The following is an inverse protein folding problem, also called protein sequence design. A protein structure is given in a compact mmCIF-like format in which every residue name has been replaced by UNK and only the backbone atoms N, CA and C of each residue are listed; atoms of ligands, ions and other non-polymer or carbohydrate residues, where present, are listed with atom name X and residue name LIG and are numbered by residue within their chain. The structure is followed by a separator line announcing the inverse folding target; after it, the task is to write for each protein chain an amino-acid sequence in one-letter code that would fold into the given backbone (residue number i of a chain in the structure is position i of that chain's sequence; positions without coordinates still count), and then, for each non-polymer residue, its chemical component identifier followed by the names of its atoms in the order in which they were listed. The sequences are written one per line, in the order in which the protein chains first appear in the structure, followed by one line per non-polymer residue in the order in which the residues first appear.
data_IF_069088479025
#
_entry.id   IF_069088479025
#
_cell.length_a   1.000
_cell.length_b   1.000
_cell.length_c   1.000
_cell.angle_alpha   90.00
_cell.angle_beta   90.00
_cell.angle_gamma   90.00
#
_symmetry.space_group_name_H-M   'P 1'
#
loop_
_entity.id
_entity.type
_entity.pdbx_description
1 polymer ?
#
# COMPACT_ATOMS: atom_id res chain seq x y z
N UNK A 1 -5.55 15.78 -43.05
CA UNK A 1 -5.59 15.10 -41.68
C UNK A 1 -4.32 15.49 -41.09
N UNK A 2 -4.23 16.25 -40.65
CA UNK A 2 -3.16 16.76 -39.64
C UNK A 2 -4.02 16.81 -38.00
N UNK A 3 -3.33 15.02 -37.45
CA UNK A 3 -3.81 15.31 -36.25
C UNK A 3 -2.94 15.98 -35.32
N UNK A 4 -4.42 17.14 -34.83
CA UNK A 4 -3.87 17.74 -33.83
C UNK A 4 -3.69 17.08 -32.46
N UNK A 5 -2.46 16.73 -32.10
CA UNK A 5 -1.78 16.20 -31.05
C UNK A 5 -2.50 17.30 -29.67
N UNK A 6 -3.66 16.89 -29.09
CA UNK A 6 -4.17 18.20 -27.82
C UNK A 6 -2.87 18.02 -26.68
N UNK A 7 -2.45 19.56 -26.66
CA UNK A 7 -1.07 19.67 -26.08
C UNK A 7 -2.21 19.34 -24.52
N UNK A 8 -1.17 18.24 -24.06
CA UNK A 8 -1.41 17.94 -22.21
C UNK A 8 -1.13 18.90 -21.75
N UNK A 9 -2.08 19.35 -21.12
CA UNK A 9 -1.25 20.33 -19.75
C UNK A 9 -0.11 20.22 -19.18
N UNK A 10 0.80 20.48 -18.88
CA UNK A 10 2.43 20.39 -18.25
C UNK A 10 2.62 19.31 -17.27
N UNK A 11 1.57 19.84 -16.39
CA UNK A 11 1.26 18.95 -15.16
C UNK A 11 0.78 17.45 -15.23
N UNK A 12 0.41 17.06 -16.27
CA UNK A 12 -0.66 16.28 -16.70
C UNK A 12 0.63 15.72 -17.45
N UNK A 13 1.61 15.66 -17.91
CA UNK A 13 2.79 14.74 -18.35
C UNK A 13 3.76 14.56 -17.46
N UNK A 14 4.06 15.66 -16.29
CA UNK A 14 5.13 14.92 -15.08
C UNK A 14 4.38 13.98 -14.42
N UNK A 15 2.84 14.18 -14.42
CA UNK A 15 2.51 12.77 -13.39
C UNK A 15 2.64 11.38 -14.04
N UNK A 16 2.56 11.43 -15.86
CA UNK A 16 2.81 10.22 -16.78
C UNK A 16 4.23 9.59 -16.41
N UNK A 17 5.22 10.90 -16.38
CA UNK A 17 6.56 10.41 -16.42
C UNK A 17 6.71 9.86 -14.71
N UNK A 18 6.01 10.51 -13.95
CA UNK A 18 6.85 9.66 -12.25
C UNK A 18 6.11 8.48 -12.67
N UNK A 19 5.02 7.96 -13.11
CA UNK A 19 3.73 6.94 -12.98
C UNK A 19 4.65 5.67 -14.23
N UNK A 20 5.97 6.47 -15.24
CA UNK A 20 6.45 5.51 -16.05
C UNK A 20 8.19 5.18 -15.33
N UNK A 21 8.56 6.14 -14.36
CA UNK A 21 9.30 5.97 -13.75
C UNK A 21 9.58 4.95 -12.64
N UNK A 22 8.29 5.10 -11.66
CA UNK A 22 7.71 3.83 -10.86
C UNK A 22 7.31 2.16 -11.67
N UNK A 23 7.18 2.32 -12.96
CA UNK A 23 6.78 1.03 -13.53
C UNK A 23 8.15 0.56 -13.67
N UNK A 24 8.90 1.41 -14.28
CA UNK A 24 10.91 0.76 -14.34
C UNK A 24 10.96 0.46 -12.68
N UNK A 25 11.16 0.85 -11.97
CA UNK A 25 11.36 0.51 -10.68
C UNK A 25 10.61 -0.57 -9.77
N UNK A 26 9.81 -0.98 -10.31
CA UNK A 26 8.97 -1.96 -9.65
C UNK A 26 9.64 -3.09 -10.53
N UNK A 27 9.98 -3.37 -11.24
CA UNK A 27 10.57 -3.93 -12.44
C UNK A 27 12.09 -4.30 -12.63
N UNK A 28 12.91 -3.59 -11.08
CA UNK A 28 14.09 -4.13 -10.92
C UNK A 28 14.12 -4.94 -9.92
N UNK A 29 15.11 -5.91 -9.70
CA UNK A 29 15.68 -7.08 -8.78
C UNK A 29 14.78 -7.00 -7.55
N UNK A 30 15.68 -5.57 -6.94
CA UNK A 30 15.66 -4.89 -5.33
C UNK A 30 14.03 -5.40 -5.73
N UNK A 31 13.26 -4.07 -5.89
CA UNK A 31 11.93 -4.67 -6.11
C UNK A 31 10.86 -5.59 -6.05
N UNK A 32 11.23 -6.34 -7.08
CA UNK A 32 11.02 -7.58 -7.28
C UNK A 32 11.49 -8.93 -6.01
N UNK A 33 12.55 -8.60 -5.17
CA UNK A 33 12.73 -8.88 -4.25
C UNK A 33 11.93 -8.76 -2.93
N UNK A 34 11.43 -7.76 -2.88
CA UNK A 34 10.09 -7.18 -2.24
C UNK A 34 9.27 -7.87 -1.81
N UNK A 35 8.88 -7.46 -3.33
CA UNK A 35 7.52 -8.03 -3.55
C UNK A 35 7.10 -9.46 -3.18
N UNK A 36 8.46 -10.41 -3.74
CA UNK A 36 8.27 -11.65 -3.14
C UNK A 36 8.50 -12.17 -1.63
N UNK A 37 8.95 -11.34 -1.12
CA UNK A 37 9.02 -11.70 0.41
C UNK A 37 7.85 -10.81 1.11
N UNK A 38 6.79 -9.81 0.42
CA UNK A 38 5.27 -9.28 0.73
C UNK A 38 4.55 -10.71 0.54
N UNK A 39 4.69 -10.86 -0.72
CA UNK A 39 3.51 -11.88 -1.28
C UNK A 39 3.72 -13.72 -0.21
N UNK A 40 5.36 -13.98 0.08
CA UNK A 40 5.49 -15.24 1.01
C UNK A 40 4.57 -14.55 2.79
N UNK A 41 4.54 -13.52 2.71
CA UNK A 41 3.89 -13.28 4.35
C UNK A 41 2.46 -13.09 3.90
N UNK A 42 1.86 -12.41 2.37
CA UNK A 42 0.51 -12.88 2.37
C UNK A 42 0.02 -13.95 2.22
N UNK A 43 0.53 -15.22 1.97
CA UNK A 43 0.67 -16.48 1.73
C UNK A 43 0.20 -17.45 3.04
N UNK A 44 1.32 -17.17 3.67
CA UNK A 44 1.27 -17.66 5.60
C UNK A 44 0.56 -16.88 6.50
N UNK A 45 -0.45 -15.78 5.94
CA UNK A 45 -1.18 -15.65 7.05
C UNK A 45 -2.79 -15.98 6.53
N UNK A 46 -3.53 -16.41 7.85
CA UNK A 46 -5.45 -16.75 7.83
C UNK A 46 -5.76 -15.29 7.62
N UNK A 47 -5.58 -14.23 8.48
CA UNK A 47 -6.19 -12.97 7.87
C UNK A 47 -4.96 -12.06 7.63
N UNK A 48 -5.95 -11.13 6.23
CA UNK A 48 -5.07 -10.02 5.57
C UNK A 48 -5.88 -8.25 6.37
N UNK A 49 -5.52 -7.72 6.88
CA UNK A 49 -6.13 -6.25 7.32
C UNK A 49 -5.42 -5.27 6.36
N UNK A 50 -6.36 -4.70 5.68
CA UNK A 50 -5.52 -3.34 5.62
C UNK A 50 -6.32 -2.31 6.21
N UNK A 51 -5.22 -1.53 6.65
CA UNK A 51 -5.14 -0.31 7.23
C UNK A 51 -4.92 1.46 6.45
N UNK A 52 -5.72 2.18 6.70
CA UNK A 52 -5.70 3.37 6.11
C UNK A 52 -6.33 4.54 6.81
N UNK A 53 -6.32 5.46 6.63
CA UNK A 53 -7.15 6.77 6.57
C UNK A 53 -7.52 7.65 5.54
N UNK A 54 -8.86 8.22 5.43
CA UNK A 54 -9.08 9.45 4.30
C UNK A 54 -8.66 8.41 3.15
N UNK A 55 -7.67 9.41 1.89
CA UNK A 55 -7.69 8.36 0.51
C UNK A 55 -7.35 7.26 0.76
N UNK A 56 -5.84 7.15 1.57
CA UNK A 56 -5.40 5.66 2.04
C UNK A 56 -6.32 4.39 2.65
N UNK A 57 -7.57 5.06 3.15
CA UNK A 57 -8.84 4.52 3.57
C UNK A 57 -9.82 4.10 2.98
N UNK A 58 -10.11 4.67 2.16
CA UNK A 58 -10.72 4.12 0.28
C UNK A 58 -9.63 3.02 -0.33
N UNK A 59 -8.78 3.42 -0.42
CA UNK A 59 -7.49 2.47 -1.26
C UNK A 59 -7.58 1.03 -0.08
N UNK A 60 -7.71 1.30 1.41
CA UNK A 60 -7.61 -0.10 2.69
C UNK A 60 -8.55 -0.97 1.97
N UNK A 61 -9.92 -0.07 1.97
CA UNK A 61 -11.24 -1.52 1.52
C UNK A 61 -10.88 -1.74 0.31
N UNK A 62 -10.29 -1.03 -0.67
CA UNK A 62 -10.28 -1.69 -2.64
C UNK A 62 -9.61 -2.98 -1.98
N UNK A 63 -8.24 -2.47 -2.05
CA UNK A 63 -7.29 -3.51 -0.90
C UNK A 63 -7.84 -4.61 -0.56
N UNK A 64 -8.72 -4.93 0.36
CA UNK A 64 -9.40 -5.55 1.28
C UNK A 64 -10.48 -6.45 0.30
N UNK A 65 -11.31 -5.49 -0.43
CA UNK A 65 -12.29 -6.18 -1.11
C UNK A 65 -11.57 -7.34 -2.36
N UNK A 66 -10.48 -6.74 -2.92
CA UNK A 66 -9.73 -7.20 -3.79
C UNK A 66 -9.09 -8.32 -3.73
N UNK A 67 -8.48 -8.63 -2.30
CA UNK A 67 -8.00 -9.94 -1.91
C UNK A 67 -8.90 -10.70 -1.58
N UNK A 68 -10.35 -10.53 -0.92
CA UNK A 68 -11.09 -11.32 -0.58
C UNK A 68 -11.68 -11.61 -1.56
N UNK A 69 -11.50 -10.96 -3.10
CA UNK A 69 -12.10 -11.98 -4.41
C UNK A 69 -11.47 -12.78 -5.09
N UNK A 70 -10.56 -12.88 -4.38
CA UNK A 70 -9.18 -14.02 -5.07
C UNK A 70 -9.09 -15.43 -4.11
N UNK A 71 -10.06 -15.27 -2.72
CA UNK A 71 -9.85 -15.95 -1.90
C UNK A 71 -9.04 -16.05 -0.68
N UNK A 72 -8.82 -14.88 -0.25
CA UNK A 72 -7.89 -14.59 0.89
C UNK A 72 -8.50 -13.80 1.77
N UNK A 73 -9.16 -14.23 2.49
CA UNK A 73 -9.69 -13.67 3.71
C UNK A 73 -8.92 -12.11 4.12
N UNK A 74 -9.54 -11.06 4.04
CA UNK A 74 -9.32 -10.01 4.23
C UNK A 74 -10.48 -9.16 4.40
N UNK A 75 -10.07 -8.00 5.33
CA UNK A 75 -11.01 -6.94 6.12
C UNK A 75 -10.22 -5.66 5.67
N UNK A 76 -10.94 -4.21 5.79
CA UNK A 76 -10.17 -3.24 5.91
C UNK A 76 -10.66 -2.33 7.21
N UNK A 77 -9.74 -1.40 7.82
CA UNK A 77 -9.91 -0.41 8.90
C UNK A 77 -9.23 0.67 8.13
N UNK A 78 -10.72 1.47 7.88
CA UNK A 78 -10.56 3.20 7.33
C UNK A 78 -10.79 4.04 8.42
N UNK A 79 -11.45 3.88 9.88
CA UNK A 79 -11.97 4.39 10.44
C UNK A 79 -10.65 4.31 11.43
N UNK A 80 -10.31 5.61 11.99
CA UNK A 80 -8.50 5.58 13.22
C UNK A 80 -9.39 4.60 14.36
N UNK A 81 -10.34 4.83 14.68
CA UNK A 81 -10.85 4.72 16.10
C UNK A 81 -11.10 3.12 16.16
N UNK A 82 -11.50 2.66 15.11
CA UNK A 82 -11.91 1.01 14.86
C UNK A 82 -10.93 -0.11 15.38
N UNK A 83 -11.42 -0.38 16.48
CA UNK A 83 -10.85 -1.64 17.14
C UNK A 83 -10.29 -2.97 15.64
N UNK A 84 -8.95 -3.16 16.05
CA UNK A 84 -8.80 -4.42 15.55
C UNK A 84 -8.53 -5.65 15.91
N UNK A 85 -9.84 -6.22 14.78
CA UNK A 85 -10.08 -7.46 15.67
C UNK A 85 -8.69 -8.74 15.64
N UNK A 86 -8.50 -9.67 16.22
CA UNK A 86 -7.49 -10.50 16.00
C UNK A 86 -6.43 -9.83 16.49
N UNK A 87 -6.16 -8.97 17.43
CA UNK A 87 -4.94 -8.34 18.06
C UNK A 87 -3.62 -9.06 18.16
N UNK A 88 -2.62 -9.06 17.16
CA UNK A 88 -1.13 -9.86 17.06
C UNK A 88 -1.37 -11.40 17.51
N UNK A 89 -2.38 -11.86 16.54
CA UNK A 89 -2.44 -13.15 16.14
C UNK A 89 -1.46 -13.24 15.39
N UNK A 90 -0.18 -14.44 15.71
CA UNK A 90 1.05 -14.71 14.76
C UNK A 90 0.53 -14.78 13.16
N UNK A 91 -0.74 -15.18 12.72
CA UNK A 91 -1.31 -15.78 12.04
C UNK A 91 -2.14 -14.70 10.57
N UNK A 92 -1.87 -13.34 11.72
CA UNK A 92 -3.02 -11.85 11.35
C UNK A 92 -1.91 -11.15 10.25
N UNK A 93 -1.95 -10.71 9.13
CA UNK A 93 -0.91 -10.09 8.33
C UNK A 93 -1.51 -8.41 8.23
N UNK A 94 -1.46 -7.10 8.80
CA UNK A 94 -1.56 -5.84 8.37
C UNK A 94 -0.91 -5.10 7.04
N UNK A 95 -1.48 -4.90 6.10
CA UNK A 95 -0.76 -4.00 5.01
C UNK A 95 -1.74 -2.85 5.41
N UNK A 96 -0.66 -1.73 5.69
CA UNK A 96 -0.70 -0.42 6.01
C UNK A 96 -0.77 0.42 5.16
N UNK A 97 -1.38 1.82 4.68
CA UNK A 97 -1.29 2.50 3.52
C UNK A 97 -1.51 3.64 4.01
N UNK A 98 -0.11 4.59 4.04
CA UNK A 98 0.18 6.08 4.65
C UNK A 98 0.90 6.82 3.43
N UNK A 99 0.18 7.50 2.88
CA UNK A 99 1.49 8.15 1.81
C UNK A 99 2.73 9.03 2.46
N UNK A 100 2.12 9.70 3.32
CA UNK A 100 3.43 10.22 4.51
C UNK A 100 4.11 9.46 5.06
N UNK A 101 3.31 8.06 5.48
CA UNK A 101 3.88 7.30 6.49
C UNK A 101 4.43 7.73 7.99
N UNK A 102 3.72 9.36 8.13
CA UNK A 102 3.98 9.81 9.38
C UNK A 102 2.26 10.48 9.58
N UNK A 103 1.19 9.43 9.68
CA UNK A 103 0.21 9.51 10.13
C UNK A 103 0.12 9.48 11.57
N UNK A 104 -0.14 10.05 12.12
CA UNK A 104 0.02 9.99 14.25
C UNK A 104 -0.81 8.59 14.27
N UNK A 105 -2.00 8.84 13.82
CA UNK A 105 -3.19 7.84 14.57
C UNK A 105 -2.84 5.89 13.67
N UNK A 106 -2.23 6.04 12.34
CA UNK A 106 -1.79 5.13 11.87
C UNK A 106 -0.23 4.62 12.62
N UNK A 107 0.19 5.71 13.12
CA UNK A 107 2.11 5.33 13.69
C UNK A 107 1.48 4.15 15.40
N UNK A 108 0.56 5.33 15.91
CA UNK A 108 0.05 4.80 17.23
C UNK A 108 -0.58 3.36 17.11
N UNK A 109 -1.40 3.10 15.91
CA UNK A 109 -1.91 2.05 15.78
C UNK A 109 -0.96 0.82 15.69
N UNK A 110 0.14 1.12 14.98
CA UNK A 110 1.00 -0.06 14.63
C UNK A 110 2.11 -0.55 15.64
N UNK A 111 1.98 0.71 16.21
CA UNK A 111 2.96 0.65 17.72
C UNK A 111 2.31 -0.48 18.55
N UNK A 112 0.99 -0.16 18.64
CA UNK A 112 0.13 -0.89 19.99
C UNK A 112 0.05 -2.66 19.02
N UNK A 113 0.08 -2.54 17.77
CA UNK A 113 -0.15 -4.23 17.22
C UNK A 113 1.26 -4.70 17.47
N UNK A 114 2.33 -3.71 17.11
CA UNK A 114 3.71 -4.26 17.56
C UNK A 114 4.33 -5.00 19.04
N UNK A 115 3.51 -4.10 20.02
CA UNK A 115 3.64 -4.35 21.91
C UNK A 115 2.81 -5.10 22.02
N UNK A 116 1.75 -5.65 21.34
CA UNK A 116 0.38 -6.72 21.93
C UNK A 116 0.76 -8.23 21.39
N UNK A 117 1.81 -8.56 20.22
CA UNK A 117 2.34 -9.63 19.59
C UNK A 117 3.57 -9.26 18.48
N UNK A 118 3.83 -10.48 18.05
CA UNK A 118 4.84 -10.13 17.08
C UNK A 118 3.97 -10.25 15.76
N UNK A 119 3.55 -9.21 15.51
CA UNK A 119 2.84 -8.51 13.97
C UNK A 119 3.51 -8.40 12.89
N UNK A 120 2.81 -9.25 11.88
CA UNK A 120 3.57 -9.19 10.51
C UNK A 120 3.20 -8.17 9.82
N UNK A 121 3.81 -7.10 9.49
CA UNK A 121 3.47 -5.49 8.55
C UNK A 121 4.30 -5.50 7.16
N UNK A 122 3.06 -5.48 6.61
CA UNK A 122 3.58 -4.78 5.37
C UNK A 122 3.37 -3.51 5.32
N UNK A 123 4.37 -2.27 4.98
CA UNK A 123 3.44 -0.95 4.71
C UNK A 123 3.83 -0.39 3.19
N UNK A 124 2.95 0.48 2.76
CA UNK A 124 3.03 1.60 1.42
C UNK A 124 2.88 2.43 1.73
N UNK A 125 4.15 3.42 1.37
CA UNK A 125 4.53 4.70 1.55
C UNK A 125 4.86 5.50 0.62
N UNK A 126 5.12 6.51 0.14
CA UNK A 126 5.45 7.32 -0.88
C UNK A 126 7.17 7.51 -0.37
N UNK A 127 7.97 7.83 0.68
CA UNK A 127 8.82 7.59 1.03
C UNK A 127 9.94 6.38 1.86
N UNK A 128 10.35 6.28 1.23
CA UNK A 128 11.67 4.50 2.06
C UNK A 128 11.71 5.08 3.55
N UNK A 129 12.19 6.33 4.32
CA UNK A 129 12.34 6.92 5.16
C UNK A 129 11.62 7.65 6.48
N UNK A 130 10.44 6.74 6.52
CA UNK A 130 9.33 7.11 7.23
C UNK A 130 9.14 6.73 8.85
N UNK A 131 8.52 7.18 9.29
CA UNK A 131 8.12 6.54 10.31
C UNK A 131 7.43 5.08 10.60
N UNK A 132 6.91 4.99 9.68
CA UNK A 132 5.67 3.94 9.47
C UNK A 132 6.72 2.32 8.52
N UNK A 133 7.69 3.18 8.47
CA UNK A 133 8.51 2.44 7.25
C UNK A 133 9.60 1.34 8.69
N UNK A 134 9.87 2.20 9.27
CA UNK A 134 10.84 1.79 10.59
C UNK A 134 10.17 0.71 11.09
N UNK A 135 9.04 1.02 11.55
CA UNK A 135 8.00 -0.21 12.10
C UNK A 135 7.51 -1.40 11.32
N UNK A 136 7.63 -1.45 10.16
CA UNK A 136 7.35 -2.36 9.25
C UNK A 136 8.04 -3.27 8.77
N UNK A 137 7.52 -4.89 8.90
CA UNK A 137 8.95 -5.90 7.89
C UNK A 137 9.12 -5.42 7.01
N UNK A 138 8.22 -5.23 6.04
CA UNK A 138 8.64 -5.20 5.12
C UNK A 138 8.06 -3.87 3.84
N UNK A 139 8.89 -2.78 3.40
CA UNK A 139 8.08 -1.27 2.61
C UNK A 139 8.13 -1.32 1.76
N UNK A 140 7.10 -0.91 1.00
CA UNK A 140 6.93 -0.67 -0.34
C UNK A 140 6.79 1.01 -0.56
N UNK A 141 7.85 1.49 -1.73
CA UNK A 141 8.00 3.08 -1.71
C UNK A 141 7.40 2.82 -3.34
N UNK A 142 6.87 4.37 -3.48
CA UNK A 142 6.48 4.51 -4.98
C UNK A 142 7.35 5.73 -5.46
N UNK A 143 7.72 6.89 -4.72
CA UNK A 143 8.60 7.76 -4.27
C UNK A 143 7.80 8.79 -5.73
N UNK A 144 6.74 9.23 -5.55
CA UNK A 144 5.92 10.59 -6.81
C UNK A 144 6.59 11.45 -5.94
N UNK A 145 6.05 12.77 -6.82
CA UNK A 145 6.32 14.29 -5.78
C UNK A 145 5.39 14.09 -4.76
N UNK A 146 5.40 15.04 -3.95
CA UNK A 146 4.54 15.35 -2.74
C UNK A 146 3.20 16.63 -3.23
N UNK A 147 2.02 16.36 -3.05
CA UNK A 147 1.72 17.63 -3.63
C UNK A 147 0.14 17.63 -2.47
N UNK A 148 -0.13 18.46 -2.38
CA UNK A 148 -0.79 18.94 -1.14
C UNK A 148 -1.89 20.01 -1.58
N UNK A 149 -3.40 20.32 -1.10
CA UNK A 149 -4.52 20.70 -1.68
C UNK A 149 -3.81 22.10 -1.08
N UNK A 150 -4.80 22.87 -2.72
CA UNK A 150 -4.08 23.90 -2.68
C UNK A 150 -5.77 24.86 -1.63
N UNK A 151 -6.33 23.92 -1.08
CA UNK A 151 -8.09 24.78 -0.50
C UNK A 151 -7.68 24.12 1.06
N UNK A 152 -6.53 23.00 1.21
CA UNK A 152 -6.56 22.69 2.53
C UNK A 152 -4.86 22.07 2.49
N UNK A 153 -3.66 23.18 3.12
CA UNK A 153 -2.63 22.31 2.94
C UNK A 153 -2.38 21.13 3.93
N UNK A 154 -3.16 20.86 4.74
CA UNK A 154 -2.97 19.52 5.60
C UNK A 154 -3.12 18.07 5.07
N UNK A 155 -4.50 18.84 3.55
CA UNK A 155 -4.57 17.66 3.05
C UNK A 155 -3.13 16.97 1.62
N UNK A 156 -3.09 15.77 2.03
CA UNK A 156 -2.11 15.16 1.00
C UNK A 156 -2.39 14.84 -0.19
N UNK A 157 -2.26 15.30 -1.41
CA UNK A 157 -2.88 14.72 -2.45
C UNK A 157 -2.19 13.87 -3.40
N UNK A 158 -1.14 13.73 -3.08
CA UNK A 158 0.20 12.98 -3.69
C UNK A 158 -0.77 11.76 -4.39
N UNK A 159 -0.14 11.66 -5.47
CA UNK A 159 -1.24 10.50 -6.63
C UNK A 159 -0.82 8.93 -5.33
N UNK A 160 -2.38 8.71 -5.58
CA UNK A 160 -2.08 6.96 -4.86
C UNK A 160 -2.27 6.04 -5.88
N UNK A 161 -2.23 6.42 -7.23
CA UNK A 161 -2.13 5.38 -8.58
C UNK A 161 -0.82 3.77 -8.50
N UNK A 162 -0.05 4.21 -7.64
CA UNK A 162 1.11 3.42 -7.48
C UNK A 162 0.56 2.40 -6.04
N UNK A 163 -0.09 2.65 -5.16
CA UNK A 163 -0.62 1.82 -4.26
C UNK A 163 -1.69 0.62 -4.73
N UNK A 164 -2.77 1.33 -5.58
CA UNK A 164 -3.44 0.66 -6.36
C UNK A 164 -2.18 -0.64 -7.40
N UNK A 165 -1.12 0.17 -7.89
CA UNK A 165 -0.10 -1.16 -8.55
C UNK A 165 0.43 -1.97 -7.59
N UNK A 166 0.03 -1.76 -6.51
CA UNK A 166 0.97 -2.88 -5.44
C UNK A 166 0.40 -3.75 -5.02
N UNK A 167 -1.13 -2.96 -4.59
CA UNK A 167 -2.59 -3.52 -3.83
C UNK A 167 -2.73 -4.94 -5.22
N UNK A 168 -2.94 -4.54 -6.54
CA UNK A 168 -3.30 -5.82 -7.61
C UNK A 168 -2.00 -6.62 -7.98
N UNK A 169 -0.68 -6.08 -8.09
CA UNK A 169 0.46 -7.15 -8.53
C UNK A 169 0.83 -7.98 -7.02
N UNK A 170 0.27 -7.69 -5.57
CA UNK A 170 0.78 -8.68 -4.39
C UNK A 170 -0.72 -9.54 -4.92
N UNK A 171 -1.21 -9.24 -5.14
CA UNK A 171 -2.92 -9.95 -4.73
C UNK A 171 -2.34 -10.90 -6.27
N UNK A 172 -2.11 -10.70 -7.53
CA UNK A 172 -1.72 -11.49 -8.42
C UNK A 172 -0.77 -12.60 -8.47
N UNK A 173 0.10 -11.80 -7.65
CA UNK A 173 1.43 -12.74 -7.58
C UNK A 173 1.31 -13.71 -6.39
N UNK A 174 0.17 -13.31 -5.62
CA UNK A 174 -0.02 -14.28 -4.43
C UNK A 174 -1.23 -15.51 -4.77
N UNK A 175 -1.82 -15.22 -5.90
CA UNK A 175 -2.85 -15.93 -6.79
C UNK A 175 -1.85 -17.23 -7.55
N UNK A 176 -1.06 -16.14 -8.57
CA UNK A 176 -0.15 -17.36 -9.31
C UNK A 176 0.44 -18.54 -8.23
N UNK A 177 0.94 -18.06 -7.28
CA UNK A 177 2.04 -18.95 -6.36
C UNK A 177 0.92 -19.94 -5.84
N UNK A 178 0.02 -19.42 -5.17
CA UNK A 178 -1.19 -20.46 -4.54
C UNK A 178 -1.37 -21.43 -5.65
N UNK A 179 -1.39 -20.81 -6.74
CA UNK A 179 -2.25 -22.25 -8.23
C UNK A 179 -0.93 -23.21 -8.60
N UNK A 180 0.46 -22.88 -7.84
CA UNK A 180 1.45 -23.48 -8.13
C UNK A 180 2.18 -24.87 -7.36
N UNK A 181 1.43 -24.23 -5.96
CA UNK A 181 1.67 -25.54 -4.90
C UNK A 181 0.25 -26.48 -4.85
N UNK A 182 -0.48 -26.25 -5.59
CA UNK A 182 -1.72 -26.75 -6.04
C UNK A 182 -1.83 -28.24 -6.84
#
# INVERSE_FOLDING_TARGET
NQNQLTEIPVNYYENLLQLDLFLRKITSKEAGRKLEEAVKLILEARYIIFIGVGSSGALAEYGARYFTNIGLESYAISDPYQAVKGKGAPDVLSIVLSASGETDKIIERVVKLREEAPAKIISITNHPETTLSKLSNINLTYGFQTEYSAYDPLENLTSQLPVIAFIEILAHQAMEKADKCN
#
